data_IF_240734681820
#
_entry.id   IF_240734681820
#
_cell.length_a   1.000
_cell.length_b   1.000
_cell.length_c   1.000
_cell.angle_alpha   90.00
_cell.angle_beta   90.00
_cell.angle_gamma   90.00
#
_symmetry.space_group_name_H-M   'P 1'
#
loop_
_entity.id
_entity.type
_entity.pdbx_description
1 polymer ?
#
# COMPACT_ATOMS: atom_id res chain seq x y z
N UNK A 1 0.55 -11.47 8.41
CA UNK A 1 1.49 -12.11 7.81
C UNK A 1 2.38 -13.33 7.84
N UNK A 2 3.23 -12.44 9.33
CA UNK A 2 4.45 -13.30 9.94
C UNK A 2 3.28 -14.47 10.53
N UNK A 3 2.42 -14.91 11.23
CA UNK A 3 2.27 -16.32 11.57
C UNK A 3 2.15 -17.17 10.15
N UNK A 4 1.46 -16.53 9.00
CA UNK A 4 0.70 -17.69 8.05
C UNK A 4 2.61 -18.30 7.70
N UNK A 5 3.23 -17.35 7.27
CA UNK A 5 4.35 -17.57 6.84
C UNK A 5 5.33 -18.63 7.84
N UNK A 6 5.22 -18.65 9.47
CA UNK A 6 5.50 -19.74 10.56
C UNK A 6 5.10 -20.92 10.15
N UNK A 7 3.46 -21.09 10.07
CA UNK A 7 3.06 -21.91 9.70
C UNK A 7 3.32 -23.11 8.28
N UNK A 8 3.50 -21.91 7.20
CA UNK A 8 3.84 -22.20 6.20
C UNK A 8 5.78 -23.18 6.18
N UNK A 9 6.57 -22.51 7.16
CA UNK A 9 7.63 -22.75 7.29
C UNK A 9 7.47 -24.49 8.35
N UNK A 10 6.56 -24.16 9.28
CA UNK A 10 6.65 -25.41 10.07
C UNK A 10 6.07 -26.43 9.42
N UNK A 11 5.46 -26.04 8.53
CA UNK A 11 4.31 -27.05 7.70
C UNK A 11 5.20 -27.83 6.44
N UNK A 12 6.02 -27.26 6.15
CA UNK A 12 7.47 -27.29 5.14
C UNK A 12 8.52 -28.14 5.94
N UNK A 13 8.72 -28.12 7.23
CA UNK A 13 10.03 -28.53 7.66
C UNK A 13 9.52 -29.72 8.70
N UNK A 14 8.54 -29.69 9.08
CA UNK A 14 8.42 -30.53 10.32
C UNK A 14 7.43 -32.03 9.35
N UNK A 15 6.26 -31.15 8.92
CA UNK A 15 5.14 -32.02 8.61
C UNK A 15 5.61 -32.66 7.41
N UNK A 16 6.78 -32.14 6.78
CA UNK A 16 6.58 -32.45 4.75
C UNK A 16 5.53 -32.16 4.39
N UNK A 17 4.35 -30.86 4.51
CA UNK A 17 3.33 -30.78 3.96
C UNK A 17 2.87 -29.55 4.30
N UNK A 18 3.59 -28.81 2.62
CA UNK A 18 3.56 -27.06 3.12
C UNK A 18 2.10 -26.50 2.80
N UNK A 19 1.36 -25.74 3.29
CA UNK A 19 0.35 -25.04 2.82
C UNK A 19 0.63 -24.29 1.08
N UNK A 20 -0.37 -24.68 0.13
CA UNK A 20 0.05 -23.64 -1.07
C UNK A 20 -0.09 -22.35 -1.28
N UNK A 21 -1.82 -22.20 -0.24
CA UNK A 21 -2.28 -21.15 0.04
C UNK A 21 -1.30 -20.05 0.89
N UNK A 22 -0.43 -20.03 1.75
CA UNK A 22 0.04 -19.25 2.32
C UNK A 22 1.07 -18.14 2.08
N UNK A 23 1.52 -18.40 0.97
CA UNK A 23 2.58 -17.26 -0.04
C UNK A 23 1.43 -16.29 -0.33
N UNK A 24 0.37 -16.36 -1.12
CA UNK A 24 -0.51 -15.41 -1.37
C UNK A 24 -1.31 -15.33 -0.79
N UNK A 25 -1.46 -15.49 0.36
CA UNK A 25 -2.21 -15.01 1.68
C UNK A 25 -1.70 -13.97 2.63
N UNK A 26 -0.17 -14.46 2.44
CA UNK A 26 1.03 -13.41 3.62
C UNK A 26 1.17 -12.06 2.07
N UNK A 27 1.05 -11.94 0.80
CA UNK A 27 1.45 -10.96 0.56
C UNK A 27 -0.07 -10.39 0.26
N UNK A 28 -1.48 -10.76 0.29
CA UNK A 28 -2.96 -10.25 0.48
C UNK A 28 -2.50 -9.83 1.61
N UNK A 29 -2.57 -9.81 2.93
CA UNK A 29 -2.51 -9.27 4.03
C UNK A 29 -0.76 -8.22 4.07
N UNK A 30 0.05 -8.28 3.38
CA UNK A 30 1.33 -7.29 3.33
C UNK A 30 0.26 -6.24 2.83
N UNK A 31 -0.15 -6.09 1.75
CA UNK A 31 -0.86 -5.02 1.16
C UNK A 31 -1.85 -4.43 2.28
N UNK A 32 -2.43 -5.19 2.50
CA UNK A 32 -3.56 -4.59 3.78
C UNK A 32 -2.83 -3.68 4.44
N UNK A 33 -1.55 -4.03 5.27
CA UNK A 33 -0.89 -3.66 6.10
C UNK A 33 -0.31 -2.07 5.60
N UNK A 34 0.48 -2.52 4.35
CA UNK A 34 1.16 -1.23 3.67
C UNK A 34 0.15 0.36 3.25
N UNK A 35 -1.52 -0.42 3.05
CA UNK A 35 -2.74 0.43 3.04
C UNK A 35 -2.64 1.27 3.98
N UNK A 36 -2.93 0.63 5.43
CA UNK A 36 -3.24 1.27 6.70
C UNK A 36 -1.40 2.22 7.56
N UNK A 37 -0.36 1.18 6.62
CA UNK A 37 0.92 2.48 7.19
C UNK A 37 1.15 3.72 6.19
N UNK A 38 0.50 3.42 4.72
CA UNK A 38 0.25 4.79 3.90
C UNK A 38 -0.50 5.56 4.13
N UNK A 39 -1.42 5.24 4.98
CA UNK A 39 -2.44 6.77 5.52
C UNK A 39 -1.87 6.67 7.06
N UNK A 40 -1.46 5.80 7.48
CA UNK A 40 -0.41 6.52 8.74
C UNK A 40 0.59 7.88 8.30
N UNK A 41 1.25 6.93 7.32
CA UNK A 41 2.56 7.95 7.30
C UNK A 41 2.22 9.01 6.27
N UNK A 42 0.94 9.24 5.33
CA UNK A 42 0.03 10.47 4.99
C UNK A 42 0.02 11.53 5.97
N UNK A 43 -0.88 11.24 7.64
CA UNK A 43 -0.80 11.87 8.62
C UNK A 43 0.33 12.73 8.73
N UNK A 44 1.31 11.63 8.91
CA UNK A 44 2.19 11.83 9.76
C UNK A 44 3.45 12.95 8.73
N UNK A 45 3.09 13.05 7.27
CA UNK A 45 3.34 13.80 6.43
C UNK A 45 4.94 13.61 5.79
N UNK A 46 4.86 12.05 6.06
CA UNK A 46 6.05 11.50 5.00
C UNK A 46 6.82 11.55 3.80
N UNK A 47 5.86 12.60 3.02
CA UNK A 47 6.04 12.82 1.71
C UNK A 47 7.36 13.67 1.45
N UNK A 48 8.21 13.83 1.58
CA UNK A 48 9.65 14.18 1.27
C UNK A 48 9.75 15.02 1.00
N UNK A 49 9.42 15.97 2.10
CA UNK A 49 10.21 17.51 2.11
C UNK A 49 11.06 17.86 2.24
N UNK A 50 11.79 19.08 1.78
CA UNK A 50 13.00 19.83 2.13
C UNK A 50 12.73 20.53 2.65
N UNK A 51 12.40 20.39 4.03
CA UNK A 51 11.82 21.39 5.02
C UNK A 51 13.42 22.82 4.73
N UNK A 52 14.61 22.22 5.13
CA UNK A 52 15.70 23.19 4.54
C UNK A 52 15.07 24.48 3.75
N UNK A 53 14.83 24.20 2.19
CA UNK A 53 14.54 24.65 1.37
C UNK A 53 13.04 25.66 1.56
N UNK A 54 11.99 25.06 2.62
CA UNK A 54 11.04 25.54 2.49
C UNK A 54 10.77 26.73 3.75
N UNK A 55 11.57 26.72 4.66
CA UNK A 55 11.44 27.51 5.81
C UNK A 55 12.68 28.85 5.59
N UNK A 56 13.58 28.36 3.91
CA UNK A 56 14.17 30.25 3.82
C UNK A 56 13.41 30.70 3.22
N UNK A 57 12.13 30.53 2.65
CA UNK A 57 11.54 31.19 1.83
C UNK A 57 10.56 32.15 2.48
N UNK A 58 10.46 33.49 1.81
CA UNK A 58 9.34 34.31 2.44
C UNK A 58 8.07 33.70 2.94
N UNK A 59 7.32 34.19 4.02
CA UNK A 59 6.27 33.34 4.85
C UNK A 59 5.03 33.24 3.19
N UNK A 60 4.79 34.21 2.10
CA UNK A 60 3.94 34.03 1.01
C UNK A 60 4.25 32.48 0.36
N UNK A 61 5.27 32.40 -0.16
CA UNK A 61 6.24 31.75 -1.03
C UNK A 61 6.02 30.38 0.23
N UNK A 62 6.32 30.26 1.32
CA UNK A 62 5.96 28.86 2.14
C UNK A 62 4.64 28.58 1.91
N UNK A 63 3.69 29.33 2.22
CA UNK A 63 2.39 29.33 1.94
C UNK A 63 1.61 27.99 0.68
N UNK A 64 2.08 29.36 -0.43
CA UNK A 64 1.88 28.62 -1.48
C UNK A 64 2.51 27.31 -2.06
N UNK A 65 3.95 27.09 -1.64
CA UNK A 65 4.29 25.55 -1.75
C UNK A 65 4.05 24.31 -1.09
N UNK A 66 3.32 24.76 0.14
CA UNK A 66 2.69 24.09 1.12
C UNK A 66 1.20 23.32 0.24
N UNK A 67 0.55 24.45 -0.44
CA UNK A 67 -0.76 24.09 -1.11
C UNK A 67 -0.38 23.57 -1.85
N UNK A 68 0.62 24.00 -2.89
CA UNK A 68 1.07 23.47 -4.08
C UNK A 68 0.88 21.95 -4.17
N UNK A 69 2.07 21.50 -3.08
CA UNK A 69 2.43 20.24 -2.28
C UNK A 69 0.92 19.52 -2.59
N UNK A 70 0.24 19.88 -1.65
CA UNK A 70 -1.34 19.28 -1.10
C UNK A 70 -2.01 18.84 -2.26
N UNK A 71 -1.84 20.34 -3.07
CA UNK A 71 -2.51 19.87 -4.53
C UNK A 71 -2.68 19.21 -5.09
N UNK A 72 -1.06 18.70 -5.11
CA UNK A 72 -0.21 17.62 -6.02
C UNK A 72 -0.69 16.34 -5.86
N UNK A 73 -0.45 15.88 -4.05
CA UNK A 73 -0.74 14.96 -3.31
C UNK A 73 -2.26 14.39 -3.71
N UNK A 74 -2.89 14.96 -3.49
CA UNK A 74 -4.42 15.42 -3.43
C UNK A 74 -4.80 14.69 -5.14
N UNK A 75 -3.99 15.46 -6.04
CA UNK A 75 -4.26 14.57 -7.43
C UNK A 75 -4.00 13.36 -7.85
N UNK A 76 -2.96 13.24 -7.35
CA UNK A 76 -2.25 11.63 -7.65
C UNK A 76 -3.05 10.68 -6.44
N UNK A 77 -3.44 11.02 -5.30
CA UNK A 77 -4.42 10.31 -4.79
C UNK A 77 -5.70 10.05 -5.56
N UNK A 78 -6.38 10.84 -5.97
CA UNK A 78 -7.46 10.78 -7.10
C UNK A 78 -7.29 9.72 -8.21
N UNK A 79 -5.90 10.00 -8.64
CA UNK A 79 -5.52 9.24 -9.92
C UNK A 79 -5.35 7.63 -9.34
N UNK A 80 -4.40 7.83 -8.49
CA UNK A 80 -4.76 6.45 -7.74
C UNK A 80 -6.31 5.82 -7.69
N UNK A 81 -7.23 6.56 -7.01
CA UNK A 81 -8.15 6.14 -6.56
C UNK A 81 -8.85 5.66 -7.56
N UNK A 82 -8.82 6.00 -9.08
CA UNK A 82 -9.66 6.03 -10.09
C UNK A 82 -8.91 5.02 -10.88
N UNK A 83 -7.90 4.62 -11.27
CA UNK A 83 -6.69 3.91 -12.28
C UNK A 83 -6.79 2.74 -11.03
N UNK A 84 -7.12 2.32 -9.91
CA UNK A 84 -6.75 1.23 -8.69
C UNK A 84 -8.30 0.85 -9.24
N UNK A 85 -9.79 1.92 -8.95
CA UNK A 85 -10.73 0.84 -9.26
C UNK A 85 -10.76 0.77 -10.39
N UNK A 86 -10.55 0.94 -11.73
CA UNK A 86 -10.37 0.91 -12.85
C UNK A 86 -9.61 -1.13 -12.93
N UNK A 87 -8.86 -0.72 -12.20
CA UNK A 87 -8.23 -2.67 -12.30
C UNK A 87 -8.49 -3.59 -11.29
N UNK A 88 -9.15 -3.00 -10.47
CA UNK A 88 -9.61 -3.72 -9.65
C UNK A 88 -11.23 -4.39 -9.97
N UNK A 89 -12.05 -3.64 -10.81
CA UNK A 89 -13.22 -4.00 -11.55
C UNK A 89 -12.93 -5.01 -12.40
N UNK A 90 -11.63 -4.71 -13.41
CA UNK A 90 -11.02 -5.25 -14.68
C UNK A 90 -10.58 -6.64 -14.12
N UNK A 91 -9.86 -6.37 -12.65
CA UNK A 91 -9.47 -8.04 -12.19
C UNK A 91 -10.09 -8.75 -11.29
N UNK A 92 -11.80 -8.29 -11.06
CA UNK A 92 -12.65 -9.32 -10.04
C UNK A 92 -12.58 -10.49 -10.60
N UNK A 93 -12.66 -10.17 -11.91
CA UNK A 93 -13.48 -12.18 -12.16
C UNK A 93 -11.64 -13.15 -12.36
N UNK A 94 -10.88 -12.67 -12.31
CA UNK A 94 -9.76 -13.34 -11.96
C UNK A 94 -9.76 -13.95 -10.78
N UNK A 95 -9.52 -15.58 -10.52
CA UNK A 95 -9.40 -16.03 -9.45
C UNK A 95 -7.91 -16.12 -8.86
N UNK A 96 -7.23 -16.31 -7.51
CA UNK A 96 -6.06 -16.54 -7.06
C UNK A 96 -6.47 -18.35 -6.74
N UNK A 97 -5.63 -18.51 -7.91
CA UNK A 97 -5.69 -20.40 -8.02
C UNK A 97 -5.31 -20.76 -6.51
N UNK A 98 -5.08 -20.41 -5.99
CA UNK A 98 -4.32 -21.35 -4.32
C UNK A 98 -5.38 -20.51 -3.31
N UNK A 99 -6.68 -19.32 -3.18
CA UNK A 99 -7.18 -19.10 -2.10
C UNK A 99 -8.34 -19.31 -2.44
N UNK A 100 -8.61 -19.82 -3.66
CA UNK A 100 -10.40 -19.50 -4.38
C UNK A 100 -10.46 -18.16 -4.80
N UNK A 101 -10.38 -17.06 -4.49
CA UNK A 101 -10.62 -15.97 -3.79
C UNK A 101 -10.63 -14.58 -4.97
N UNK A 102 -11.68 -13.89 -5.63
CA UNK A 102 -11.60 -12.74 -7.20
C UNK A 102 -9.69 -12.03 -6.36
N UNK A 103 -9.35 -11.48 -7.69
CA UNK A 103 -8.38 -10.91 -7.21
C UNK A 103 -8.25 -8.80 -7.45
N UNK A 104 -9.79 -8.76 -7.60
CA UNK A 104 -10.35 -7.38 -7.55
C UNK A 104 -10.44 -6.86 -6.22
#
# INVERSE_FOLDING_TARGET
MTLIIVVQVFGRYVLNASPVWAEQAALLILIWCVFIAAAAGMREGFHIRIAALVDRLPNRMGRLTYGVSNAVVAAFGAAMMFFGAELALATWHHVIPTLGIPRG
#
